data_IF_192170794979
#
_entry.id   IF_192170794979
#
_cell.length_a   1.000
_cell.length_b   1.000
_cell.length_c   1.000
_cell.angle_alpha   90.00
_cell.angle_beta   90.00
_cell.angle_gamma   90.00
#
_symmetry.space_group_name_H-M   'P 1'
#
loop_
_entity.id
_entity.type
_entity.pdbx_description
1 polymer ?
#
# COMPACT_ATOMS: atom_id res chain seq x y z
N UNK A 1 -26.84 -6.05 -20.02
CA UNK A 1 -25.97 -6.43 -19.12
C UNK A 1 -25.94 -7.07 -18.08
N UNK A 2 -24.40 -7.57 -18.15
CA UNK A 2 -23.71 -8.95 -17.90
C UNK A 2 -24.56 -8.93 -15.86
N UNK A 3 -24.52 -10.19 -16.01
CA UNK A 3 -24.77 -10.31 -14.24
C UNK A 3 -23.51 -10.47 -13.34
N UNK A 4 -23.36 -9.90 -12.19
CA UNK A 4 -22.22 -10.16 -11.52
C UNK A 4 -22.02 -11.34 -10.72
N UNK A 5 -20.92 -11.76 -10.53
CA UNK A 5 -20.81 -12.87 -9.84
C UNK A 5 -20.90 -13.17 -8.72
N UNK A 6 -21.84 -13.55 -7.75
CA UNK A 6 -22.63 -13.23 -6.50
C UNK A 6 -21.32 -13.57 -5.63
N UNK A 7 -20.18 -13.63 -5.61
CA UNK A 7 -18.95 -13.84 -4.56
C UNK A 7 -18.48 -12.87 -4.57
N UNK A 8 -18.99 -11.16 -5.11
CA UNK A 8 -18.41 -10.24 -5.26
C UNK A 8 -19.43 -9.58 -4.09
N UNK A 9 -20.80 -10.42 -4.34
CA UNK A 9 -21.55 -9.19 -3.22
C UNK A 9 -21.33 -9.55 -2.06
N UNK A 10 -21.13 -8.08 -1.34
CA UNK A 10 -21.75 -8.30 0.12
C UNK A 10 -23.14 -8.65 0.49
N UNK A 11 -22.74 -9.24 2.16
CA UNK A 11 -24.53 -9.24 2.39
C UNK A 11 -24.92 -7.65 2.91
N UNK A 12 -25.89 -7.54 2.90
CA UNK A 12 -26.77 -6.22 3.37
C UNK A 12 -26.36 -5.93 4.35
N UNK A 13 -25.97 -6.25 5.50
CA UNK A 13 -25.09 -5.73 6.73
C UNK A 13 -24.06 -4.97 6.60
N UNK A 14 -23.13 -5.23 5.49
CA UNK A 14 -21.85 -5.21 5.38
C UNK A 14 -21.84 -4.15 4.56
N UNK A 15 -22.68 -3.67 3.05
CA UNK A 15 -23.18 -2.90 2.27
C UNK A 15 -22.62 -1.55 2.46
N UNK A 16 -21.43 -0.70 1.62
CA UNK A 16 -21.32 0.47 2.41
C UNK A 16 -22.63 1.23 2.48
N UNK A 17 -23.04 2.64 3.36
CA UNK A 17 -24.18 3.34 3.10
C UNK A 17 -23.73 4.17 2.49
N UNK A 18 -24.54 4.16 1.54
CA UNK A 18 -24.52 5.17 0.15
C UNK A 18 -24.67 6.50 0.66
N UNK A 19 -24.40 6.75 1.75
CA UNK A 19 -24.29 8.32 1.71
C UNK A 19 -22.85 8.85 1.33
N UNK A 20 -22.90 9.68 0.74
CA UNK A 20 -21.62 10.24 0.42
C UNK A 20 -21.11 11.30 1.46
N UNK A 21 -20.05 11.17 2.08
CA UNK A 21 -20.07 11.76 3.35
C UNK A 21 -18.64 12.77 2.47
N UNK A 22 -18.81 13.79 2.07
CA UNK A 22 -17.19 14.36 2.54
C UNK A 22 -16.43 14.83 3.37
N UNK A 23 -15.39 14.11 3.17
CA UNK A 23 -14.30 14.00 4.06
C UNK A 23 -13.70 15.90 4.60
N UNK A 24 -14.18 16.45 5.06
CA UNK A 24 -13.90 17.92 5.32
C UNK A 24 -12.49 17.51 6.31
N UNK A 25 -12.11 18.93 5.97
CA UNK A 25 -10.59 18.74 7.01
C UNK A 25 -9.51 17.41 7.32
N UNK A 26 -9.01 17.25 5.98
CA UNK A 26 -8.44 15.77 6.43
C UNK A 26 -7.00 16.58 6.29
N UNK A 27 -6.08 15.94 7.65
CA UNK A 27 -5.31 16.79 7.74
C UNK A 27 -4.09 16.61 6.88
N UNK A 28 -3.29 17.85 6.40
CA UNK A 28 -2.74 18.00 5.44
C UNK A 28 -1.10 18.43 5.62
N UNK A 29 -0.26 17.34 5.71
CA UNK A 29 1.10 17.68 6.70
C UNK A 29 2.00 17.87 5.40
N UNK A 30 2.79 18.70 5.66
CA UNK A 30 3.95 19.69 4.94
C UNK A 30 5.51 19.08 5.29
N UNK A 31 5.97 18.64 4.74
CA UNK A 31 7.08 17.56 5.10
C UNK A 31 8.43 18.32 5.30
N UNK A 32 8.10 19.53 4.23
CA UNK A 32 9.79 20.41 3.42
C UNK A 32 10.31 20.49 4.75
N UNK A 33 10.34 20.86 6.17
CA UNK A 33 11.13 21.45 6.95
C UNK A 33 12.24 20.14 6.64
N UNK A 34 11.98 18.67 6.57
CA UNK A 34 12.74 17.70 6.95
C UNK A 34 13.75 17.58 5.41
N UNK A 35 13.28 17.95 4.68
CA UNK A 35 14.53 18.07 3.40
C UNK A 35 14.86 19.43 3.18
N UNK A 36 15.18 19.90 3.94
CA UNK A 36 16.02 21.36 4.31
C UNK A 36 17.24 20.99 5.61
N UNK A 37 18.18 20.83 4.41
CA UNK A 37 19.59 20.38 5.45
C UNK A 37 20.63 21.83 6.00
N UNK A 38 19.68 22.99 5.57
CA UNK A 38 20.40 24.33 6.41
C UNK A 38 20.01 25.08 6.54
N UNK A 39 18.66 25.06 7.53
CA UNK A 39 17.90 25.98 8.38
C UNK A 39 19.38 26.49 9.31
N UNK A 40 19.27 27.75 9.26
CA UNK A 40 20.14 28.39 10.22
C UNK A 40 19.49 28.49 11.65
N UNK A 41 17.78 28.20 11.29
CA UNK A 41 16.97 28.17 12.65
C UNK A 41 16.71 27.13 13.56
N UNK A 42 16.91 26.83 14.56
CA UNK A 42 17.36 25.88 15.81
C UNK A 42 16.14 24.57 15.15
N UNK A 43 17.06 23.57 14.85
CA UNK A 43 16.04 22.58 14.35
C UNK A 43 14.48 21.81 15.03
N UNK A 44 15.08 22.12 16.66
CA UNK A 44 13.87 22.06 17.98
C UNK A 44 13.04 23.24 17.55
N UNK A 45 12.61 24.37 16.51
CA UNK A 45 11.72 25.08 16.91
C UNK A 45 10.77 24.78 15.55
N UNK A 46 11.29 24.10 14.16
CA UNK A 46 10.53 24.21 13.06
C UNK A 46 10.07 22.62 13.40
N UNK A 47 10.81 21.20 13.63
CA UNK A 47 10.34 20.37 13.81
C UNK A 47 9.60 20.10 14.83
N UNK A 48 9.57 20.22 16.08
CA UNK A 48 8.25 20.15 17.19
C UNK A 48 6.95 20.66 17.04
N UNK A 49 6.56 22.01 16.39
CA UNK A 49 5.28 21.70 15.54
C UNK A 49 4.76 20.78 14.46
N UNK A 50 5.99 20.12 13.14
CA UNK A 50 5.51 18.88 12.91
C UNK A 50 4.96 17.83 13.25
N UNK A 51 5.90 17.37 14.44
CA UNK A 51 5.66 16.25 15.57
C UNK A 51 4.28 16.81 16.13
N UNK A 52 3.99 17.39 16.41
CA UNK A 52 2.80 17.64 17.49
C UNK A 52 1.51 17.92 16.66
N UNK A 53 1.76 18.31 14.93
CA UNK A 53 0.66 17.85 13.37
C UNK A 53 0.63 16.71 13.19
N UNK A 54 1.37 16.00 13.21
CA UNK A 54 1.61 14.42 12.87
C UNK A 54 0.66 14.01 14.01
N UNK A 55 1.20 14.23 15.49
CA UNK A 55 0.35 13.35 16.62
C UNK A 55 -0.99 13.77 16.76
N UNK A 56 -1.88 15.29 16.08
CA UNK A 56 -2.80 15.38 16.55
C UNK A 56 -3.62 14.80 14.98
N UNK A 57 -2.99 14.67 13.93
CA UNK A 57 -3.55 14.11 12.96
C UNK A 57 -3.72 12.43 13.48
N UNK A 58 -2.81 11.65 13.89
CA UNK A 58 -2.98 10.33 14.41
C UNK A 58 -4.02 10.49 14.94
N UNK A 59 -4.01 11.12 16.45
CA UNK A 59 -5.00 10.96 17.59
C UNK A 59 -6.62 11.36 16.92
N UNK A 60 -6.63 12.49 15.65
CA UNK A 60 -8.05 12.07 15.65
C UNK A 60 -8.24 11.98 14.74
N UNK A 61 -7.90 11.80 13.21
CA UNK A 61 -8.16 11.25 11.99
C UNK A 61 -7.69 9.41 11.85
N UNK A 62 -6.21 9.40 12.70
CA UNK A 62 -5.93 8.04 12.30
C UNK A 62 -5.77 8.16 10.39
N UNK A 63 -5.57 9.30 9.91
CA UNK A 63 -5.30 9.39 8.38
C UNK A 63 -4.84 10.61 8.26
N UNK A 64 -4.03 10.91 7.40
CA UNK A 64 -3.54 12.13 6.82
C UNK A 64 -2.25 12.15 5.57
N UNK A 65 -2.96 12.98 4.75
CA UNK A 65 -2.10 13.16 3.65
C UNK A 65 -0.73 14.40 3.56
N UNK A 66 0.30 14.03 3.32
CA UNK A 66 1.67 14.57 2.99
C UNK A 66 1.85 15.19 1.77
N UNK A 67 2.23 16.23 1.79
CA UNK A 67 3.16 17.03 0.31
C UNK A 67 4.53 17.47 1.25
N UNK A 68 5.40 17.44 -0.13
CA UNK A 68 6.41 17.94 0.05
C UNK A 68 7.33 17.12 0.53
N UNK A 69 7.14 15.63 0.82
CA UNK A 69 7.76 14.81 1.09
C UNK A 69 9.05 14.13 0.63
N UNK A 70 9.72 14.93 -0.86
CA UNK A 70 10.78 14.86 -1.00
C UNK A 70 11.13 13.60 -1.85
N UNK A 71 9.96 13.03 -2.33
CA UNK A 71 9.77 12.40 -3.29
C UNK A 71 9.35 12.57 -4.71
N UNK A 72 10.71 12.52 -5.37
CA UNK A 72 10.18 12.98 -6.93
C UNK A 72 8.75 12.53 -7.48
N UNK A 73 8.36 13.22 -8.49
CA UNK A 73 7.35 13.17 -9.06
C UNK A 73 7.10 12.36 -10.46
N UNK A 74 8.35 12.43 -11.12
CA UNK A 74 9.05 11.86 -12.19
C UNK A 74 8.75 9.70 -11.38
N UNK A 75 8.96 9.69 -10.25
CA UNK A 75 8.77 8.32 -9.68
C UNK A 75 7.45 8.08 -9.44
N UNK A 76 6.83 8.63 -8.69
CA UNK A 76 5.13 8.18 -8.94
C UNK A 76 5.06 8.35 -10.27
N UNK A 77 5.25 9.30 -11.34
CA UNK A 77 4.35 9.09 -12.70
C UNK A 77 5.06 7.70 -13.46
N UNK A 78 6.04 7.33 -12.94
CA UNK A 78 7.00 6.27 -13.49
C UNK A 78 6.27 5.11 -13.04
N UNK A 79 5.90 4.96 -11.61
CA UNK A 79 5.74 3.42 -10.91
C UNK A 79 3.82 3.24 -11.63
N UNK A 80 3.14 4.61 -11.66
CA UNK A 80 1.65 3.99 -12.43
C UNK A 80 1.62 3.91 -13.32
N UNK A 81 2.51 4.41 -14.18
CA UNK A 81 2.41 3.75 -15.91
C UNK A 81 3.20 2.74 -15.94
N UNK A 82 3.80 1.81 -15.07
CA UNK A 82 4.63 0.61 -15.12
C UNK A 82 3.30 -0.53 -14.34
N UNK A 83 2.70 -0.23 -13.14
CA UNK A 83 1.56 -1.06 -12.45
C UNK A 83 0.41 -0.79 -13.67
N UNK A 84 0.18 0.39 -14.38
CA UNK A 84 -0.89 0.10 -15.59
C UNK A 84 -0.83 -0.68 -16.69
N UNK A 85 0.97 -0.65 -17.18
CA UNK A 85 1.22 -1.57 -18.34
C UNK A 85 1.05 -2.95 -18.00
N UNK A 86 1.77 -3.59 -16.06
CA UNK A 86 1.38 -4.72 -15.62
C UNK A 86 0.01 -5.43 -15.38
N UNK A 87 -1.03 -4.61 -14.76
CA UNK A 87 -2.26 -4.98 -14.93
C UNK A 87 -2.92 -4.83 -16.11
N UNK A 88 -2.90 -4.77 -16.77
CA UNK A 88 -3.76 -4.54 -18.20
C UNK A 88 -2.96 -6.00 -19.47
N UNK A 89 -1.94 -6.79 -18.88
CA UNK A 89 -2.03 -7.85 -18.82
C UNK A 89 -2.98 -8.60 -18.92
N UNK A 90 -3.08 -10.03 -19.54
CA UNK A 90 -3.40 -11.33 -19.73
C UNK A 90 -3.61 -11.84 -18.41
N UNK A 91 -5.08 -12.63 -17.67
CA UNK A 91 -4.47 -12.74 -16.17
C UNK A 91 -3.18 -14.04 -16.33
N UNK A 92 -3.47 -14.52 -17.61
CA UNK A 92 -2.11 -15.90 -17.76
C UNK A 92 -0.96 -15.47 -17.13
N UNK A 93 -0.69 -14.22 -18.01
CA UNK A 93 0.64 -13.00 -18.00
C UNK A 93 0.95 -12.97 -16.23
N UNK A 94 -0.33 -12.64 -15.85
CA UNK A 94 0.02 -11.80 -14.13
C UNK A 94 0.03 -13.08 -13.00
N UNK A 95 -0.68 -14.24 -13.67
CA UNK A 95 -0.18 -15.79 -12.45
C UNK A 95 0.94 -16.27 -12.47
N UNK A 96 2.05 -15.73 -13.50
CA UNK A 96 3.43 -16.63 -13.73
C UNK A 96 4.42 -15.76 -12.41
N UNK A 97 3.94 -14.79 -12.14
CA UNK A 97 4.14 -13.99 -10.76
C UNK A 97 3.33 -14.31 -9.22
N UNK A 98 2.13 -15.42 -9.56
CA UNK A 98 1.31 -15.42 -8.68
C UNK A 98 1.77 -16.04 -7.08
N UNK A 99 1.55 -15.39 -6.13
CA UNK A 99 1.47 -15.62 -4.76
C UNK A 99 1.25 -17.11 -4.48
N UNK A 100 1.80 -17.90 -3.53
CA UNK A 100 1.70 -18.82 -2.90
C UNK A 100 1.74 -19.02 -1.17
N UNK A 101 1.05 -20.39 -0.58
CA UNK A 101 1.01 -20.24 0.67
C UNK A 101 2.04 -20.09 1.40
N UNK A 102 3.41 -20.62 0.72
CA UNK A 102 4.69 -20.11 1.59
C UNK A 102 5.27 -18.76 1.16
N UNK A 103 4.88 -18.03 -0.06
CA UNK A 103 5.73 -17.10 -0.22
C UNK A 103 4.15 -16.14 -0.84
N UNK A 104 4.22 -15.35 0.02
CA UNK A 104 2.82 -13.80 0.12
C UNK A 104 3.23 -12.89 -1.04
N UNK A 105 3.86 -12.76 -1.53
CA UNK A 105 4.73 -11.88 -2.81
C UNK A 105 4.06 -11.87 -3.99
N UNK A 106 4.01 -11.27 -4.52
CA UNK A 106 3.54 -11.32 -6.23
C UNK A 106 2.16 -10.96 -6.48
N UNK A 107 1.58 -11.46 -7.42
CA UNK A 107 0.24 -11.05 -7.98
C UNK A 107 -0.91 -12.00 -7.03
N UNK A 108 -2.19 -11.44 -7.04
CA UNK A 108 -3.03 -12.16 -6.10
C UNK A 108 -4.70 -11.80 -6.57
N UNK A 109 -6.03 -12.32 -6.97
CA UNK A 109 -6.75 -11.98 -7.44
C UNK A 109 -8.24 -12.34 -6.78
N UNK A 110 -7.52 -13.26 -5.65
CA UNK A 110 -9.16 -13.97 -4.73
C UNK A 110 -8.35 -13.67 -3.25
N UNK A 111 -8.72 -12.50 -3.12
CA UNK A 111 -8.44 -11.62 -1.92
C UNK A 111 -9.89 -11.88 -0.95
N UNK A 112 -10.00 -12.40 0.19
CA UNK A 112 -10.99 -12.17 0.48
C UNK A 112 -11.43 -11.26 1.76
N UNK A 113 -12.14 -10.26 1.83
CA UNK A 113 -12.39 -9.39 3.40
C UNK A 113 -13.94 -10.01 3.69
N UNK A 114 -13.86 -9.95 5.22
CA UNK A 114 -15.12 -10.71 5.60
C UNK A 114 -15.59 -11.68 4.95
N UNK A 115 -15.05 -12.60 4.80
CA UNK A 115 -15.74 -13.80 4.15
C UNK A 115 -16.19 -13.82 2.61
N UNK A 116 -15.87 -12.57 1.87
CA UNK A 116 -16.48 -11.94 0.26
C UNK A 116 -15.21 -11.66 -0.54
N UNK A 117 -15.25 -12.14 -1.52
CA UNK A 117 -14.43 -11.75 -2.67
C UNK A 117 -14.11 -10.03 -2.87
N UNK A 118 -12.83 -9.58 -2.91
CA UNK A 118 -12.71 -8.66 -2.91
C UNK A 118 -12.83 -8.04 -4.59
N UNK A 119 -13.27 -6.84 -4.93
CA UNK A 119 -13.32 -6.83 -6.41
C UNK A 119 -12.03 -6.14 -6.62
N UNK A 120 -10.69 -6.63 -6.66
CA UNK A 120 -9.76 -6.05 -6.99
C UNK A 120 -8.23 -7.00 -7.13
N UNK A 121 -7.46 -6.90 -7.90
CA UNK A 121 -6.51 -7.58 -8.00
C UNK A 121 -4.95 -6.96 -7.15
N UNK A 122 -4.51 -7.61 -6.91
CA UNK A 122 -2.97 -6.85 -6.31
C UNK A 122 -1.66 -7.21 -6.41
N UNK A 123 -0.44 -6.97 -6.41
CA UNK A 123 0.59 -6.87 -6.26
C UNK A 123 1.49 -6.90 -5.14
N UNK A 124 1.95 -7.76 -4.46
CA UNK A 124 2.50 -7.50 -2.80
C UNK A 124 4.13 -7.61 -2.97
N UNK A 125 4.91 -6.59 -2.77
CA UNK A 125 6.43 -6.79 -3.31
C UNK A 125 6.99 -5.67 -1.67
N UNK A 126 8.14 -6.89 -1.44
CA UNK A 126 8.91 -5.93 -0.47
C UNK A 126 10.43 -4.97 -0.99
N UNK A 127 10.88 -4.54 -0.48
CA UNK A 127 11.95 -3.75 -0.42
C UNK A 127 13.47 -4.51 -0.80
N UNK A 128 13.67 -5.39 0.08
CA UNK A 128 14.71 -6.60 -0.18
C UNK A 128 13.84 -7.40 -0.51
N UNK A 129 14.77 -8.30 -1.58
CA UNK A 129 14.21 -9.33 -2.53
C UNK A 129 14.48 -10.56 -1.60
N UNK A 130 14.86 -10.50 -1.02
CA UNK A 130 15.27 -11.42 0.40
C UNK A 130 15.14 -10.86 1.83
N UNK A 131 13.80 -10.99 2.25
CA UNK A 131 13.77 -11.09 3.81
C UNK A 131 13.17 -11.87 4.54
N UNK A 132 13.86 -12.43 5.60
CA UNK A 132 13.73 -13.45 6.86
C UNK A 132 12.96 -12.32 7.92
N UNK A 133 11.50 -13.38 8.03
CA UNK A 133 9.99 -13.03 8.60
C UNK A 133 9.84 -14.28 9.64
N UNK A 134 9.55 -13.77 10.62
CA UNK A 134 9.04 -14.99 12.01
C UNK A 134 8.00 -15.28 10.91
N UNK A 135 8.00 -16.89 10.84
CA UNK A 135 6.74 -17.74 10.77
C UNK A 135 5.35 -17.78 11.86
N UNK A 136 5.73 -17.05 12.82
CA UNK A 136 4.70 -16.98 14.00
C UNK A 136 5.30 -15.87 15.03
N UNK A 137 3.70 -15.40 15.76
CA UNK A 137 4.06 -14.17 16.81
C UNK A 137 4.43 -14.75 17.99
N UNK A 138 4.30 -16.47 17.95
CA UNK A 138 4.63 -16.30 19.82
C UNK A 138 6.10 -15.82 20.01
N UNK A 139 6.48 -15.39 20.92
CA UNK A 139 7.78 -15.21 21.23
C UNK A 139 9.18 -16.33 21.46
N UNK A 140 8.62 -17.63 21.32
CA UNK A 140 9.19 -18.78 21.67
C UNK A 140 9.73 -19.52 20.39
N UNK A 141 8.77 -19.13 19.32
CA UNK A 141 8.92 -19.55 17.55
C UNK A 141 10.40 -18.95 17.50
N UNK A 142 11.30 -19.08 16.90
CA UNK A 142 11.97 -18.71 15.96
C UNK A 142 12.21 -19.34 14.63
N UNK A 143 11.35 -19.97 14.02
CA UNK A 143 11.55 -20.06 12.80
C UNK A 143 11.08 -19.05 11.89
N UNK A 144 12.17 -18.85 11.20
CA UNK A 144 11.84 -17.95 9.80
C UNK A 144 11.38 -18.56 8.57
N UNK A 145 10.65 -17.85 7.81
CA UNK A 145 10.71 -17.98 6.34
C UNK A 145 11.38 -16.65 5.89
N UNK A 146 11.60 -17.63 4.10
CA UNK A 146 11.90 -16.40 3.33
C UNK A 146 11.10 -15.73 2.53
N UNK A 147 10.66 -14.93 2.30
CA UNK A 147 10.35 -13.99 1.58
C UNK A 147 11.30 -13.41 0.52
N UNK A 148 10.45 -13.32 -1.02
CA UNK A 148 11.15 -13.24 -2.51
C UNK A 148 10.46 -12.33 -3.01
N UNK A 149 10.38 -11.37 -3.64
CA UNK A 149 9.97 -11.01 -4.70
C UNK A 149 9.78 -11.66 -6.16
N UNK A 150 8.16 -11.77 -6.48
CA UNK A 150 8.59 -12.74 -8.01
C UNK A 150 8.00 -11.57 -8.75
N UNK A 151 9.55 -11.27 -9.64
CA UNK A 151 9.00 -10.09 -10.93
C UNK A 151 8.76 -10.77 -12.34
N UNK A 152 7.60 -10.23 -12.75
CA UNK A 152 7.51 -10.01 -14.02
C UNK A 152 8.43 -10.33 -15.17
N UNK A 153 8.77 -10.82 -16.28
CA UNK A 153 9.38 -11.20 -17.53
C UNK A 153 8.66 -9.36 -17.96
N UNK A 154 7.37 -9.19 -18.02
CA UNK A 154 6.79 -7.35 -18.32
C UNK A 154 6.09 -7.15 -17.18
N UNK A 155 6.06 -5.85 -17.34
CA UNK A 155 6.90 -5.51 -18.02
C UNK A 155 8.26 -5.45 -16.92
N UNK A 156 9.39 -5.82 -17.83
CA UNK A 156 11.02 -5.22 -16.95
C UNK A 156 11.04 -5.00 -15.92
N UNK A 157 10.60 -3.16 -16.55
CA UNK A 157 10.84 -1.57 -15.24
C UNK A 157 9.75 -2.13 -13.80
N UNK A 158 9.18 -2.87 -13.69
CA UNK A 158 8.20 -3.23 -12.29
C UNK A 158 9.69 -3.67 -11.46
N UNK A 159 10.92 -3.71 -11.26
CA UNK A 159 11.88 -4.26 -10.72
C UNK A 159 12.46 -2.85 -10.06
#
# INVERSE_FOLDING_TARGET
>A
MGEVDTTFIQATEHRPKLVVVEAEDIPLINLFVLNSPNSSEPEAATIRPLISKIAEACKNWDFFQVINHGVPLECQKNLEIVARKFFALSKEEKKKVRRDEVNPLGYYDTKYTKNVRDWKEVFDLIKQNLTLFPTSHEPDDKELREYFNQWPDNPPELR
#
